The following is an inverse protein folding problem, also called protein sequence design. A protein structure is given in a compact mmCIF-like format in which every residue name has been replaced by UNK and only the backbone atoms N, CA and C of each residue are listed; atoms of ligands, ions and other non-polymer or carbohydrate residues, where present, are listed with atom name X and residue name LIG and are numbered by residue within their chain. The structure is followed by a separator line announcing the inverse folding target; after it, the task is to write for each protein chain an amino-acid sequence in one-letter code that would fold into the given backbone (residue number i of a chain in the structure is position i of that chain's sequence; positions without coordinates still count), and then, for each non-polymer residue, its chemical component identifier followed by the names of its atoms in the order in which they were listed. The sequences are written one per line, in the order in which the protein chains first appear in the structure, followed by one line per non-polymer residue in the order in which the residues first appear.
data_IF_951357921357
#
_entry.id   IF_951357921357
#
_cell.length_a   1.000
_cell.length_b   1.000
_cell.length_c   1.000
_cell.angle_alpha   90.00
_cell.angle_beta   90.00
_cell.angle_gamma   90.00
#
_symmetry.space_group_name_H-M   'P 1'
#
loop_
_entity.id
_entity.type
_entity.pdbx_description
1 polymer ?
#
# COMPACT_ATOMS: atom_id res chain seq x y z
N UNK A 1 12.35 33.13 -21.60
CA UNK A 1 11.62 32.15 -22.34
C UNK A 1 11.75 31.05 -21.64
N UNK A 2 12.72 30.78 -20.73
CA UNK A 2 12.83 29.61 -20.50
C UNK A 2 11.90 29.49 -19.19
N UNK A 3 11.30 30.41 -18.65
CA UNK A 3 10.59 30.35 -17.54
C UNK A 3 9.04 30.10 -17.83
N UNK A 4 8.68 30.35 -18.97
CA UNK A 4 7.34 29.71 -19.46
C UNK A 4 7.39 28.62 -19.39
N UNK A 5 8.42 27.84 -19.76
CA UNK A 5 8.66 26.54 -20.43
C UNK A 5 8.44 25.70 -18.90
N UNK A 6 9.22 25.92 -17.91
CA UNK A 6 9.20 25.48 -16.46
C UNK A 6 7.39 25.51 -15.86
N UNK A 7 6.86 26.85 -16.00
CA UNK A 7 5.73 27.30 -15.38
C UNK A 7 4.57 25.65 -16.00
N UNK A 8 4.70 25.54 -17.53
CA UNK A 8 3.66 24.59 -18.01
C UNK A 8 3.89 22.99 -17.87
N UNK A 9 5.50 22.92 -16.89
CA UNK A 9 5.75 21.66 -16.89
C UNK A 9 5.08 21.23 -15.55
N UNK A 10 5.18 22.20 -15.07
CA UNK A 10 4.82 22.34 -13.23
C UNK A 10 3.36 22.06 -13.52
N UNK A 11 2.61 23.10 -13.89
CA UNK A 11 1.28 22.31 -14.34
C UNK A 11 0.86 21.30 -14.33
N UNK A 12 1.69 20.54 -15.52
CA UNK A 12 1.28 19.02 -16.16
C UNK A 12 1.36 18.08 -15.18
N UNK A 13 1.98 18.20 -14.05
CA UNK A 13 2.59 17.40 -12.77
C UNK A 13 1.27 17.48 -11.70
N UNK A 14 0.84 18.98 -11.51
CA UNK A 14 0.01 18.75 -10.67
C UNK A 14 -1.39 18.16 -11.23
N UNK A 15 -1.45 18.54 -12.70
CA UNK A 15 -2.93 17.87 -13.42
C UNK A 15 -2.79 16.10 -13.29
N UNK A 16 -1.85 15.68 -13.14
CA UNK A 16 -1.39 14.27 -12.99
C UNK A 16 -1.62 13.61 -11.60
N UNK A 17 -1.50 14.76 -10.30
CA UNK A 17 -1.87 14.04 -9.24
C UNK A 17 -3.38 13.36 -8.90
N UNK A 18 -3.59 13.89 -9.13
CA UNK A 18 -5.94 13.93 -9.11
C UNK A 18 -5.85 12.08 -9.58
N UNK A 19 -5.27 12.00 -10.59
CA UNK A 19 -5.75 10.65 -11.52
C UNK A 19 -4.93 9.77 -10.54
N UNK A 20 -3.93 9.74 -9.73
CA UNK A 20 -3.15 8.73 -9.36
C UNK A 20 -3.95 8.46 -8.28
N UNK A 21 -4.77 9.33 -7.20
CA UNK A 21 -5.47 9.27 -6.37
C UNK A 21 -6.40 7.91 -6.36
N UNK A 22 -7.09 8.55 -7.51
CA UNK A 22 -8.54 7.51 -8.06
C UNK A 22 -8.07 6.25 -8.31
N UNK A 23 -6.62 5.58 -8.51
CA UNK A 23 -6.43 4.33 -8.67
C UNK A 23 -5.35 3.54 -7.59
N UNK A 24 -5.32 4.32 -6.28
CA UNK A 24 -4.47 4.46 -4.83
C UNK A 24 -4.59 3.28 -4.49
N UNK A 25 -5.97 2.84 -4.05
CA UNK A 25 -6.43 1.67 -3.57
C UNK A 25 -6.15 -0.03 -3.82
N UNK A 26 -6.58 -0.07 -5.17
CA UNK A 26 -6.19 -1.55 -5.97
C UNK A 26 -4.50 -1.78 -5.64
N UNK A 27 -3.29 -0.98 -6.23
CA UNK A 27 -2.05 -0.35 -6.03
C UNK A 27 -1.79 -1.03 -4.79
N UNK A 28 -2.19 -0.37 -3.56
CA UNK A 28 -1.44 -0.69 -2.22
C UNK A 28 -1.86 -1.97 -1.84
N UNK A 29 -2.83 -2.58 -2.20
CA UNK A 29 -3.80 -3.75 -1.99
C UNK A 29 -2.21 -4.91 -2.54
N UNK A 30 -2.51 -4.57 -3.48
CA UNK A 30 -1.25 -5.62 -4.43
C UNK A 30 0.20 -5.53 -3.59
N UNK A 31 0.64 -4.08 -3.86
CA UNK A 31 1.52 -4.00 -2.87
C UNK A 31 1.85 -4.63 -1.32
N UNK A 32 0.72 -4.58 -0.42
CA UNK A 32 0.82 -5.14 0.46
C UNK A 32 1.00 -7.17 0.37
N UNK A 33 0.25 -7.45 -0.63
CA UNK A 33 0.00 -9.20 -0.90
C UNK A 33 1.56 -9.10 -1.46
N UNK A 34 2.45 -8.68 -2.55
CA UNK A 34 3.60 -9.11 -2.64
C UNK A 34 4.35 -8.93 -1.84
N UNK A 35 4.46 -8.07 -0.96
CA UNK A 35 5.02 -7.45 0.16
C UNK A 35 5.02 -9.21 1.42
N UNK A 36 3.77 -9.40 1.49
CA UNK A 36 3.24 -10.88 2.35
C UNK A 36 3.98 -11.81 2.20
N UNK A 37 3.89 -11.83 0.55
CA UNK A 37 4.44 -13.07 -0.41
C UNK A 37 6.15 -13.36 0.34
N UNK A 38 6.65 -11.69 -0.05
CA UNK A 38 8.19 -11.51 0.42
C UNK A 38 8.34 -12.49 1.47
N UNK A 39 7.39 -11.84 2.68
CA UNK A 39 7.88 -12.09 4.38
C UNK A 39 7.73 -13.44 4.37
N UNK A 40 6.79 -14.40 3.91
CA UNK A 40 6.34 -15.63 3.88
C UNK A 40 7.16 -16.37 2.82
N UNK A 41 7.98 -16.15 1.66
CA UNK A 41 8.98 -16.86 1.41
C UNK A 41 10.33 -16.76 1.78
N UNK A 42 10.72 -15.81 2.99
CA UNK A 42 11.96 -15.63 3.88
C UNK A 42 11.99 -16.75 4.46
N UNK A 43 12.81 -16.56 5.83
CA UNK A 43 13.00 -17.22 6.75
C UNK A 43 11.75 -16.59 8.06
N UNK A 44 10.71 -17.55 8.08
CA UNK A 44 9.76 -17.45 9.16
C UNK A 44 9.93 -17.78 10.56
N UNK A 45 10.29 -17.24 11.66
CA UNK A 45 10.64 -17.45 12.46
C UNK A 45 9.72 -16.98 13.51
N UNK A 46 9.84 -17.27 14.98
CA UNK A 46 8.77 -17.20 16.05
C UNK A 46 8.61 -15.49 16.35
N UNK A 47 9.59 -14.56 16.21
CA UNK A 47 9.60 -13.09 16.09
C UNK A 47 8.50 -12.62 15.05
N UNK A 48 8.68 -13.45 13.85
CA UNK A 48 8.39 -12.75 12.28
C UNK A 48 6.94 -13.16 12.26
N UNK A 49 6.49 -14.47 12.74
CA UNK A 49 5.18 -15.09 12.51
C UNK A 49 3.74 -14.13 12.85
N UNK A 50 4.08 -13.50 13.81
CA UNK A 50 2.73 -12.91 14.26
C UNK A 50 2.63 -11.42 13.35
N UNK A 51 3.52 -10.92 12.70
CA UNK A 51 3.64 -10.18 12.08
C UNK A 51 3.13 -10.49 10.52
N UNK A 52 3.83 -11.28 10.31
CA UNK A 52 2.69 -11.69 9.11
C UNK A 52 1.58 -12.44 9.01
N UNK A 53 1.21 -13.11 9.88
CA UNK A 53 -0.29 -13.14 10.47
C UNK A 53 -0.92 -12.13 10.47
N UNK A 54 -0.60 -10.94 11.45
CA UNK A 54 -1.56 -9.28 11.37
C UNK A 54 -1.43 -9.17 10.40
N UNK A 55 -0.40 -8.61 9.29
CA UNK A 55 -0.48 -8.42 8.08
C UNK A 55 -1.19 -9.00 7.14
N UNK A 56 -1.33 -10.75 7.09
CA UNK A 56 -2.69 -11.39 6.86
C UNK A 56 -3.83 -10.62 6.81
N UNK A 57 -4.10 -10.41 8.30
CA UNK A 57 -5.47 -10.15 9.04
C UNK A 57 -5.43 -8.94 8.13
N UNK A 58 -4.67 -7.87 8.24
CA UNK A 58 -5.08 -6.80 7.71
C UNK A 58 -5.78 -6.52 6.48
N UNK A 59 -4.81 -7.07 5.70
CA UNK A 59 -4.81 -7.09 4.06
C UNK A 59 -6.38 -7.53 3.61
N UNK A 60 -7.03 -9.35 4.70
CA UNK A 60 -8.29 -9.28 4.19
C UNK A 60 -9.53 -8.56 4.47
N UNK A 61 -8.86 -7.27 5.72
CA UNK A 61 -10.05 -6.42 6.02
C UNK A 61 -9.99 -5.19 5.04
N UNK A 62 -8.67 -4.64 4.57
CA UNK A 62 -8.52 -3.70 3.44
C UNK A 62 -9.58 -4.14 2.54
N UNK A 63 -9.29 -5.75 1.64
CA UNK A 63 -9.87 -5.86 0.75
C UNK A 63 -11.78 -5.87 0.55
N UNK A 64 -11.84 -6.65 1.78
CA UNK A 64 -13.56 -6.78 2.36
C UNK A 64 -13.86 -4.85 2.32
N UNK A 65 -13.32 -4.05 2.97
CA UNK A 65 -13.53 -2.44 2.88
C UNK A 65 -13.15 -2.11 1.10
N UNK A 66 -12.59 -2.37 0.95
CA UNK A 66 -12.67 -2.28 -0.56
C UNK A 66 -13.50 -2.13 -1.96
N UNK A 67 -13.87 -3.65 -1.61
CA UNK A 67 -14.98 -4.33 -2.26
C UNK A 67 -16.33 -3.92 -1.96
N UNK A 68 -16.62 -3.64 -0.73
CA UNK A 68 -17.92 -2.92 0.02
C UNK A 68 -17.84 -1.35 -0.15
N UNK A 69 -17.25 -0.85 -0.43
CA UNK A 69 -16.93 0.73 -0.45
C UNK A 69 -17.66 1.68 -1.46
N UNK A 70 -18.14 2.15 -0.55
CA UNK A 70 -19.62 3.27 -0.72
C UNK A 70 -19.49 4.86 -0.50
N UNK A 71 -18.53 4.75 -0.32
CA UNK A 71 -18.16 6.70 0.12
C UNK A 71 -16.30 6.75 -0.30
N UNK A 72 -16.02 8.06 -0.29
CA UNK A 72 -14.50 7.85 -0.37
C UNK A 72 -14.06 7.73 1.04
N UNK A 73 -14.70 8.20 1.89
CA UNK A 73 -14.49 7.57 3.48
C UNK A 73 -13.70 5.74 3.53
N UNK A 74 -14.71 4.87 3.11
CA UNK A 74 -14.44 3.02 2.85
C UNK A 74 -13.50 3.10 2.25
N UNK A 75 -13.17 3.83 0.78
CA UNK A 75 -11.60 3.80 0.67
C UNK A 75 -10.80 4.10 1.12
N UNK A 76 -10.81 5.21 1.88
CA UNK A 76 -10.11 5.64 2.73
C UNK A 76 -9.32 4.74 3.80
N UNK A 77 -10.41 4.02 4.45
CA UNK A 77 -10.51 3.01 5.04
C UNK A 77 -9.67 1.87 4.64
N UNK A 78 -9.77 1.34 3.61
CA UNK A 78 -9.10 0.36 2.86
C UNK A 78 -7.76 0.81 2.94
N UNK A 79 -7.84 1.73 2.43
CA UNK A 79 -6.01 2.14 1.95
C UNK A 79 -5.27 2.03 2.99
N UNK A 80 -5.72 2.93 4.21
CA UNK A 80 -4.99 2.40 5.43
C UNK A 80 -4.26 1.58 5.91
N UNK A 81 -6.14 0.57 6.11
CA UNK A 81 -5.18 -0.93 6.27
C UNK A 81 -4.26 -1.39 5.07
N UNK A 82 -4.61 -1.08 3.97
CA UNK A 82 -3.46 -2.13 3.15
C UNK A 82 -2.16 -1.48 3.52
N UNK A 83 -1.65 -0.29 3.73
CA UNK A 83 -0.60 0.55 4.13
C UNK A 83 -0.16 -0.53 5.51
N UNK A 84 -1.17 -0.47 6.51
CA UNK A 84 -1.08 -1.19 7.87
C UNK A 84 -0.34 -2.56 7.82
N UNK A 85 -0.80 -3.30 6.79
CA UNK A 85 -0.75 -4.31 6.66
C UNK A 85 1.28 -4.41 5.39
N UNK A 86 1.23 -3.52 4.37
CA UNK A 86 2.13 -3.45 4.02
C UNK A 86 3.10 -3.35 5.20
N UNK A 87 3.47 -2.27 6.12
CA UNK A 87 4.15 -2.12 7.04
C UNK A 87 4.64 -3.41 8.34
N UNK A 88 3.68 -4.09 8.66
CA UNK A 88 3.74 -5.74 9.41
C UNK A 88 4.83 -6.43 8.42
N UNK A 89 4.26 -6.50 7.33
CA UNK A 89 5.04 -7.25 6.07
C UNK A 89 6.52 -7.17 5.95
N UNK A 90 6.46 -5.57 5.93
CA UNK A 90 7.89 -5.30 5.42
C UNK A 90 8.61 -4.89 7.24
N UNK A 91 8.58 -5.08 8.24
CA UNK A 91 8.86 -5.34 9.63
C UNK A 91 9.64 -6.65 9.62
N UNK A 92 8.48 -7.65 8.86
CA UNK A 92 8.93 -9.14 9.07
C UNK A 92 10.14 -9.36 8.43
N UNK A 93 10.10 -8.63 6.94
CA UNK A 93 11.50 -9.03 6.04
C UNK A 93 12.72 -8.34 6.81
N UNK A 94 12.44 -7.22 7.21
CA UNK A 94 13.32 -6.44 8.05
C UNK A 94 14.19 -7.48 8.94
N UNK A 95 13.51 -8.01 9.98
CA UNK A 95 13.60 -9.15 10.78
C UNK A 95 13.86 -10.63 10.50
N UNK A 96 13.72 -10.65 8.97
CA UNK A 96 14.64 -11.91 8.82
C UNK A 96 16.35 -11.54 8.39
N UNK A 97 16.56 -10.43 7.89
CA UNK A 97 17.55 -9.95 7.28
C UNK A 97 18.07 -10.38 6.35
N UNK A 98 19.18 -10.04 5.98
CA UNK A 98 19.86 -10.11 4.30
C UNK A 98 19.78 -11.71 4.08
#
# INVERSE_FOLDING_TARGET
MTRIGMVLTLALLVAVVPMAWAFTCPVVIKQAEELIKKAESGKVTPDTKPLIEEAKKLLAEAKAHHDNAKTKRDHGDAVRKAKTAAAFAEEAITLQGP
#
